data_IF_655080387819
#
_entry.id   IF_655080387819
#
_cell.length_a   1.000
_cell.length_b   1.000
_cell.length_c   1.000
_cell.angle_alpha   90.00
_cell.angle_beta   90.00
_cell.angle_gamma   90.00
#
_symmetry.space_group_name_H-M   'P 1'
#
loop_
_entity.id
_entity.type
_entity.pdbx_description
1 polymer ?
#
# COMPACT_ATOMS: atom_id res chain seq x y z
N UNK A 1 -7.65 -4.28 -14.66
CA UNK A 1 -7.89 -4.40 -13.59
C UNK A 1 -9.09 -3.50 -12.89
N UNK A 2 -10.15 -4.03 -12.48
CA UNK A 2 -11.21 -2.92 -12.30
C UNK A 2 -11.58 -2.08 -11.83
N UNK A 3 -12.06 -0.91 -11.83
CA UNK A 3 -12.27 0.17 -11.11
C UNK A 3 -13.09 -0.56 -9.18
N UNK A 4 -12.88 -1.03 -9.13
CA UNK A 4 -13.57 -1.73 -8.09
C UNK A 4 -12.91 -1.83 -6.62
N UNK A 5 -11.50 -1.76 -7.44
CA UNK A 5 -10.14 -2.43 -6.48
C UNK A 5 -9.62 -0.98 -5.88
N UNK A 6 -9.72 0.56 -6.51
CA UNK A 6 -9.52 1.65 -5.28
C UNK A 6 -10.26 2.07 -4.47
N UNK A 7 -11.54 1.54 -4.87
CA UNK A 7 -12.44 2.39 -4.15
C UNK A 7 -12.03 1.40 -3.07
N UNK A 8 -12.56 -0.29 -3.26
CA UNK A 8 -12.18 -0.78 -2.13
C UNK A 8 -10.75 -0.74 -1.21
N UNK A 9 -10.07 -0.35 -1.46
CA UNK A 9 -8.90 0.42 -1.10
C UNK A 9 -8.88 1.20 -0.31
N UNK A 10 -9.86 2.55 -0.67
CA UNK A 10 -9.85 3.85 0.06
C UNK A 10 -11.02 3.05 1.10
N UNK A 11 -12.02 2.80 1.14
CA UNK A 11 -13.24 2.32 2.13
C UNK A 11 -11.95 1.53 3.02
N UNK A 12 -11.24 0.88 2.75
CA UNK A 12 -10.67 -0.01 4.17
C UNK A 12 -9.56 0.89 4.70
N UNK A 13 -9.13 1.53 3.77
CA UNK A 13 -7.88 3.02 4.10
C UNK A 13 -8.77 3.29 5.84
N UNK A 14 -10.44 3.89 5.00
CA UNK A 14 -10.74 4.74 6.05
C UNK A 14 -11.14 4.14 7.26
N UNK A 15 -11.41 2.80 7.36
CA UNK A 15 -11.35 1.52 8.14
C UNK A 15 -10.54 1.68 9.30
N UNK A 16 -9.21 1.86 8.93
CA UNK A 16 -8.15 1.73 9.41
C UNK A 16 -7.28 2.99 10.19
N UNK A 17 -7.50 4.45 9.67
CA UNK A 17 -7.49 5.16 9.92
C UNK A 17 -6.83 6.28 11.02
N UNK A 18 -7.15 5.37 12.03
CA UNK A 18 -7.00 5.82 13.68
C UNK A 18 -5.79 4.96 14.04
N UNK A 19 -5.11 3.84 13.12
CA UNK A 19 -4.16 3.05 13.44
C UNK A 19 -2.45 3.23 12.64
N UNK A 20 -1.78 4.16 13.63
CA UNK A 20 -0.26 4.32 13.59
C UNK A 20 0.11 3.52 12.52
N UNK A 21 0.86 4.07 11.91
CA UNK A 21 1.18 3.44 10.43
C UNK A 21 0.78 3.18 9.15
N UNK A 22 -0.48 3.75 9.29
CA UNK A 22 -1.69 4.17 8.41
C UNK A 22 -1.44 5.30 7.69
N UNK A 23 -1.18 5.53 6.10
CA UNK A 23 -0.84 7.12 5.64
C UNK A 23 -2.43 8.12 5.36
N UNK A 24 -2.03 8.89 6.13
CA UNK A 24 -3.14 10.18 6.24
C UNK A 24 -3.75 10.35 4.86
N UNK A 25 -5.30 9.97 4.74
CA UNK A 25 -6.28 10.36 3.57
C UNK A 25 -6.40 11.35 3.57
N UNK A 26 -5.79 12.21 2.03
CA UNK A 26 -5.88 13.87 2.03
C UNK A 26 -7.11 13.90 1.67
N UNK A 27 -7.44 13.34 0.44
CA UNK A 27 -8.75 13.03 -0.59
C UNK A 27 -9.34 11.85 -1.32
N UNK A 28 -10.32 12.02 -1.77
CA UNK A 28 -10.33 10.76 -2.97
C UNK A 28 -11.60 10.69 -3.61
N UNK A 29 -12.03 10.09 -4.76
CA UNK A 29 -12.95 10.57 -5.59
C UNK A 29 -12.68 10.32 -7.07
N UNK A 30 -13.97 10.86 -7.84
CA UNK A 30 -13.67 10.69 -9.52
C UNK A 30 -13.28 11.55 -10.10
N UNK A 31 -12.56 11.55 -10.48
CA UNK A 31 -12.08 12.49 -11.61
C UNK A 31 -13.11 12.36 -12.99
N UNK A 32 -14.23 13.47 -13.33
CA UNK A 32 -15.48 13.60 -13.79
C UNK A 32 -14.83 13.63 -15.03
N UNK A 33 -14.83 14.26 -15.66
CA UNK A 33 -13.79 14.63 -17.08
C UNK A 33 -12.73 13.13 -18.05
N UNK A 34 -12.31 12.30 -16.90
CA UNK A 34 -11.71 11.16 -17.31
C UNK A 34 -12.26 9.65 -17.14
N UNK A 35 -13.24 10.05 -15.98
CA UNK A 35 -13.94 8.71 -15.33
C UNK A 35 -12.97 8.16 -14.60
N UNK A 36 -11.96 8.40 -13.87
CA UNK A 36 -10.85 8.35 -13.01
C UNK A 36 -11.01 8.06 -11.33
N UNK A 37 -11.15 7.00 -10.57
CA UNK A 37 -10.90 7.15 -9.59
C UNK A 37 -9.67 7.62 -8.91
N UNK A 38 -9.39 8.80 -8.20
CA UNK A 38 -8.17 9.24 -7.13
C UNK A 38 -8.21 8.65 -6.01
N UNK A 39 -7.09 8.47 -5.59
CA UNK A 39 -6.61 8.45 -3.80
C UNK A 39 -5.56 9.28 -4.08
N UNK A 40 -5.55 10.38 -2.91
CA UNK A 40 -4.60 11.10 -2.37
C UNK A 40 -4.20 10.55 -0.96
N UNK A 41 -3.28 10.17 -0.79
CA UNK A 41 -2.29 9.99 0.21
C UNK A 41 -1.35 11.14 0.94
N UNK A 42 -0.65 11.12 2.40
CA UNK A 42 0.35 11.70 2.79
C UNK A 42 1.75 11.30 1.71
N UNK A 43 2.43 12.06 1.75
CA UNK A 43 3.64 11.69 0.97
C UNK A 43 4.66 10.43 1.98
N UNK A 44 5.11 9.61 1.22
CA UNK A 44 5.98 8.32 2.22
C UNK A 44 7.31 8.69 1.87
N UNK A 45 8.27 8.31 2.72
CA UNK A 45 9.86 8.16 2.14
C UNK A 45 9.93 7.02 1.65
N UNK A 46 11.16 6.42 1.66
CA UNK A 46 11.87 5.11 0.99
C UNK A 46 10.94 4.33 1.55
N UNK A 47 11.18 3.25 0.75
CA UNK A 47 10.46 1.63 0.90
C UNK A 47 11.37 1.31 1.50
N UNK A 48 11.57 -0.46 2.24
CA UNK A 48 12.35 -1.07 2.65
C UNK A 48 12.78 -1.40 0.92
N UNK A 49 12.44 -1.96 0.18
CA UNK A 49 12.69 -2.20 -1.24
C UNK A 49 13.94 -1.29 -1.85
N UNK A 50 13.62 0.35 -1.39
CA UNK A 50 14.17 1.01 -2.43
C UNK A 50 16.02 1.02 -1.05
N UNK A 51 15.45 1.03 -0.33
CA UNK A 51 16.76 0.96 1.32
C UNK A 51 17.90 -0.11 1.08
N UNK A 52 16.84 -1.69 0.54
CA UNK A 52 17.80 -2.90 0.26
C UNK A 52 18.50 -2.63 -0.61
N UNK A 53 18.40 -1.94 -1.43
CA UNK A 53 18.93 -1.68 -3.50
C UNK A 53 20.03 -1.12 -3.09
N UNK A 54 20.27 -0.18 -2.57
CA UNK A 54 21.55 0.66 -2.10
C UNK A 54 22.12 0.14 -0.97
N UNK A 55 21.75 -0.89 0.02
CA UNK A 55 22.41 -0.69 1.51
C UNK A 55 22.87 -2.62 1.51
N UNK A 56 22.38 -2.92 0.75
CA UNK A 56 22.00 -5.10 0.26
C UNK A 56 21.86 -5.30 2.21
N UNK A 57 21.79 -4.84 2.47
CA UNK A 57 21.91 -5.33 4.24
C UNK A 57 21.23 -4.43 5.52
N UNK A 58 20.39 -4.28 6.11
CA UNK A 58 20.70 -3.82 7.46
C UNK A 58 21.30 -3.98 8.67
N UNK A 59 21.95 -3.13 9.67
CA UNK A 59 22.37 -4.10 10.61
C UNK A 59 21.07 -4.22 11.65
N UNK A 60 21.02 -5.71 12.69
CA UNK A 60 20.60 -6.37 13.16
C UNK A 60 20.00 -5.24 14.32
N UNK A 61 20.48 -4.30 14.87
CA UNK A 61 19.55 -3.44 15.86
C UNK A 61 18.48 -2.37 14.79
N UNK A 62 19.07 -2.00 14.07
CA UNK A 62 17.47 -1.28 13.18
C UNK A 62 16.65 -2.53 12.80
N UNK A 63 17.01 -3.54 12.28
CA UNK A 63 15.48 -4.72 11.75
C UNK A 63 15.20 -5.06 12.91
N UNK A 64 15.59 -5.24 14.81
CA UNK A 64 14.88 -5.27 15.31
C UNK A 64 13.65 -4.42 15.54
N UNK A 65 14.10 -2.95 16.01
CA UNK A 65 13.75 -1.83 15.79
C UNK A 65 12.28 -1.68 14.64
N UNK A 66 12.94 -2.05 13.38
CA UNK A 66 11.78 -2.24 12.75
C UNK A 66 10.56 -3.34 13.26
N UNK A 67 10.81 -4.32 13.24
CA UNK A 67 10.03 -5.53 13.54
C UNK A 67 9.37 -5.58 14.73
N UNK A 68 9.82 -4.83 15.87
CA UNK A 68 8.72 -3.98 17.18
C UNK A 68 7.69 -2.92 16.48
N UNK A 69 8.09 -1.92 15.64
CA UNK A 69 7.00 -1.45 14.97
C UNK A 69 5.95 -2.35 14.18
N UNK A 70 6.71 -3.42 12.99
CA UNK A 70 5.84 -3.66 12.41
C UNK A 70 4.73 -4.79 13.08
N UNK A 71 5.59 -5.34 14.56
CA UNK A 71 4.48 -6.38 14.96
C UNK A 71 3.25 -5.77 15.65
N UNK A 72 3.55 -3.96 16.34
CA UNK A 72 2.70 -2.79 17.16
C UNK A 72 1.56 -3.01 15.74
N UNK A 73 2.03 -2.59 14.48
CA UNK A 73 1.37 -2.60 13.31
C UNK A 73 0.21 -3.84 12.71
N UNK A 74 0.92 -5.14 12.64
CA UNK A 74 0.16 -6.25 12.92
C UNK A 74 -0.78 -6.23 13.83
N UNK A 75 -0.63 -5.94 15.15
CA UNK A 75 -1.69 -6.21 15.88
C UNK A 75 -2.76 -5.55 15.80
N UNK A 76 -2.25 -4.30 15.43
CA UNK A 76 -3.75 -2.99 15.55
C UNK A 76 -4.76 -3.90 14.36
N UNK A 77 -4.12 -3.92 13.20
CA UNK A 77 -4.75 -4.47 11.92
C UNK A 77 -5.62 -5.74 12.71
N UNK A 78 -4.98 -6.69 13.14
CA UNK A 78 -5.90 -7.76 13.55
C UNK A 78 -6.42 -7.63 15.01
N UNK A 79 -6.57 -7.06 15.85
CA UNK A 79 -7.85 -6.14 16.39
C UNK A 79 -8.82 -6.05 15.98
N UNK A 80 -8.19 -5.32 14.67
CA UNK A 80 -10.06 -4.73 13.80
C UNK A 80 -9.96 -5.77 12.87
N UNK A 81 -9.54 -6.84 13.10
CA UNK A 81 -10.02 -8.06 12.14
C UNK A 81 -9.70 -7.83 10.90
N UNK A 82 -8.65 -7.34 10.88
CA UNK A 82 -8.00 -7.61 9.25
C UNK A 82 -6.81 -8.53 9.06
N UNK A 83 -6.50 -9.05 8.05
CA UNK A 83 -5.39 -9.74 7.61
C UNK A 83 -4.47 -9.12 6.30
N UNK A 84 -2.98 -8.50 6.46
CA UNK A 84 -2.82 -8.28 5.84
C UNK A 84 -2.56 -8.64 4.23
N UNK A 85 -1.94 -9.97 4.60
CA UNK A 85 -1.23 -11.09 3.41
C UNK A 85 -0.68 -10.53 2.34
N UNK A 86 -0.13 -9.29 2.49
CA UNK A 86 1.28 -9.12 1.38
C UNK A 86 2.13 -8.34 1.74
N UNK A 87 2.94 -9.04 2.83
CA UNK A 87 3.91 -8.27 4.03
C UNK A 87 5.03 -8.72 2.94
N UNK A 88 5.47 -7.54 1.92
CA UNK A 88 6.36 -7.49 0.83
C UNK A 88 7.55 -5.78 1.84
N UNK A 89 8.98 -6.03 0.97
CA UNK A 89 9.69 -4.97 0.95
C UNK A 89 8.92 -3.63 0.29
N UNK A 90 8.49 -3.20 -0.53
CA UNK A 90 8.29 -2.45 -1.81
C UNK A 90 6.49 -1.79 -0.63
N UNK A 91 6.43 -2.22 0.15
CA UNK A 91 4.78 -1.77 0.89
C UNK A 91 4.80 -1.07 1.94
N UNK A 92 5.88 -1.50 2.47
CA UNK A 92 6.25 -0.66 3.66
C UNK A 92 7.25 0.76 3.50
N UNK A 93 7.18 1.70 3.72
CA UNK A 93 7.89 3.01 4.01
C UNK A 93 8.14 3.46 4.72
N UNK A 94 9.37 4.29 5.34
CA UNK A 94 9.44 5.28 6.46
C UNK A 94 8.71 6.66 6.07
N UNK A 95 8.62 7.46 7.11
CA UNK A 95 8.04 8.74 6.66
C UNK A 95 8.67 9.84 5.73
N UNK A 96 8.21 10.78 5.17
CA UNK A 96 8.64 11.64 4.07
C UNK A 96 10.00 12.22 4.67
N UNK A 97 9.72 13.13 5.89
CA UNK A 97 10.72 13.73 6.60
C UNK A 97 11.80 13.01 6.86
N UNK A 98 13.28 13.07 6.99
CA UNK A 98 14.09 12.23 7.29
C UNK A 98 14.05 11.97 9.22
N UNK A 99 13.82 12.61 9.90
CA UNK A 99 13.46 12.37 11.34
C UNK A 99 12.51 11.42 11.12
N UNK A 100 11.33 11.55 10.70
CA UNK A 100 10.03 10.02 10.55
C UNK A 100 10.64 9.42 10.22
N UNK A 101 11.06 8.68 11.79
CA UNK A 101 11.13 6.85 11.54
C UNK A 101 10.37 6.42 11.86
N UNK A 102 8.99 6.32 11.73
CA UNK A 102 8.03 5.75 11.93
C UNK A 102 7.19 4.89 10.01
N UNK A 103 6.96 3.50 10.46
CA UNK A 103 7.45 2.72 9.75
C UNK A 103 5.59 2.91 9.02
N UNK A 104 5.09 3.11 7.32
CA UNK A 104 3.79 3.25 6.86
C UNK A 104 3.67 1.94 5.92
N UNK A 105 2.09 1.53 6.00
CA UNK A 105 1.79 1.10 5.34
C UNK A 105 1.49 1.44 3.90
N UNK A 106 2.25 1.43 2.44
CA UNK A 106 1.80 1.78 1.18
C UNK A 106 0.80 1.27 0.23
N UNK A 107 0.18 0.40 0.63
CA UNK A 107 -0.50 -0.52 -0.25
C UNK A 107 -1.59 -1.16 0.76
N UNK A 108 -2.91 -0.96 0.65
CA UNK A 108 -3.64 -1.43 1.61
C UNK A 108 -4.54 -2.93 0.22
N UNK A 109 -4.14 -2.86 -1.12
CA UNK A 109 -5.19 -3.50 -1.89
C UNK A 109 -5.13 -4.72 -1.44
N UNK A 110 -4.49 -5.23 -0.98
CA UNK A 110 -4.72 -6.90 -0.25
C UNK A 110 -4.69 -6.85 1.24
N UNK A 111 -5.48 -5.95 1.72
CA UNK A 111 -6.13 -6.60 3.26
C UNK A 111 -6.96 -6.96 3.21
N UNK A 112 -7.59 -7.66 3.69
CA UNK A 112 -8.50 -8.60 3.67
C UNK A 112 -9.14 -8.71 5.07
N UNK A 113 -10.99 -8.36 5.55
CA UNK A 113 -11.41 -8.69 6.52
C UNK A 113 -11.36 -10.04 6.80
N UNK A 114 -11.39 -10.72 8.11
CA UNK A 114 -11.33 -12.06 8.54
C UNK A 114 -12.93 -12.37 8.44
N UNK A 115 -13.89 -11.61 8.70
CA UNK A 115 -14.88 -11.55 8.33
C UNK A 115 -15.20 -12.32 6.96
N UNK A 116 -14.50 -11.57 5.60
CA UNK A 116 -15.17 -12.22 4.35
C UNK A 116 -14.51 -13.28 3.91
N UNK A 117 -15.41 -14.35 3.59
CA UNK A 117 -14.98 -15.21 3.46
C UNK A 117 -14.49 -15.42 1.67
N UNK A 118 -13.20 -14.43 1.07
CA UNK A 118 -12.59 -14.55 0.08
C UNK A 118 -11.89 -15.67 0.13
N UNK A 119 -12.21 -16.33 -1.13
CA UNK A 119 -11.44 -17.62 -1.57
C UNK A 119 -10.17 -16.69 -2.00
N UNK A 120 -8.55 -17.56 -1.41
CA UNK A 120 -7.45 -16.87 -1.87
C UNK A 120 -7.18 -16.52 -2.70
N UNK A 121 -7.23 -15.08 -2.79
CA UNK A 121 -6.61 -13.72 -4.58
C UNK A 121 -5.78 -14.86 -4.77
N UNK A 122 -6.25 -15.44 -5.82
CA UNK A 122 -5.01 -15.66 -6.85
C UNK A 122 -3.69 -14.81 -6.97
N UNK A 123 -3.47 -15.08 -6.02
CA UNK A 123 -1.86 -14.43 -5.67
C UNK A 123 -1.02 -14.31 -7.07
N UNK A 124 -0.72 -13.60 -7.83
CA UNK A 124 0.00 -14.12 -8.96
C UNK A 124 1.15 -14.03 -8.27
N UNK A 125 1.71 -15.82 -8.82
CA UNK A 125 3.05 -16.12 -8.00
C UNK A 125 4.24 -15.21 -7.92
N UNK A 126 4.65 -14.24 -8.50
CA UNK A 126 5.59 -13.22 -8.68
C UNK A 126 6.41 -13.49 -7.49
N UNK A 127 5.17 -12.69 -6.37
CA UNK A 127 6.03 -12.31 -4.91
C UNK A 127 6.22 -13.60 -3.92
N UNK A 128 6.36 -14.74 -4.27
CA UNK A 128 6.04 -15.82 -3.34
C UNK A 128 7.25 -15.86 -2.51
N UNK A 129 8.04 -14.69 -2.22
CA UNK A 129 9.69 -15.61 -1.74
C UNK A 129 8.96 -14.75 0.10
N UNK A 130 8.29 -14.04 0.28
CA UNK A 130 7.64 -13.65 1.94
C UNK A 130 6.20 -13.91 2.28
N UNK A 131 5.83 -15.45 1.22
CA UNK A 131 4.15 -15.52 1.22
C UNK A 131 4.53 -16.70 2.19
N UNK A 132 3.77 -16.67 3.45
CA UNK A 132 3.62 -17.71 4.53
C UNK A 132 3.49 -19.00 4.08
N UNK A 133 4.21 -19.88 4.41
CA UNK A 133 4.47 -21.62 4.36
C UNK A 133 3.46 -22.52 4.17
N UNK A 134 2.44 -22.10 5.11
CA UNK A 134 1.28 -22.62 5.54
C UNK A 134 0.05 -21.73 4.77
N UNK A 135 -0.18 -21.00 4.11
CA UNK A 135 -1.17 -20.62 3.25
C UNK A 135 -2.25 -21.12 3.00
N UNK A 136 -1.53 -22.52 2.10
CA UNK A 136 -2.86 -23.50 1.72
C UNK A 136 -3.08 -24.35 2.67
N UNK A 137 -2.13 -24.62 4.00
CA UNK A 137 -2.29 -26.10 5.09
C UNK A 137 -4.01 -24.80 5.74
N UNK A 138 -4.08 -23.99 5.82
CA UNK A 138 -5.22 -23.19 6.45
C UNK A 138 -6.10 -22.56 4.84
N UNK A 139 -7.39 -22.35 5.52
CA UNK A 139 -8.67 -22.58 4.68
C UNK A 139 -8.99 -20.67 4.55
N UNK A 140 -7.65 -20.18 3.76
CA UNK A 140 -7.07 -18.89 3.50
C UNK A 140 -6.17 -18.22 4.71
N UNK A 141 -6.04 -16.70 4.41
CA UNK A 141 -4.95 -15.91 5.20
C UNK A 141 -5.30 -16.14 6.55
N UNK A 142 -4.34 -16.44 7.41
CA UNK A 142 -4.61 -15.73 8.80
C UNK A 142 -3.52 -14.99 9.64
N UNK A 143 -3.68 -14.81 10.95
CA UNK A 143 -2.78 -14.06 11.83
C UNK A 143 -1.52 -15.01 11.44
N UNK A 144 -1.50 -15.55 11.61
CA UNK A 144 -0.11 -17.01 11.53
C UNK A 144 0.40 -16.65 10.24
N UNK A 145 0.05 -16.78 9.13
CA UNK A 145 0.34 -15.95 7.62
C UNK A 145 0.97 -15.39 7.45
N UNK A 146 0.48 -13.79 8.43
CA UNK A 146 1.12 -12.59 8.05
C UNK A 146 2.36 -12.27 9.68
N UNK A 147 2.19 -13.49 10.35
CA UNK A 147 3.69 -13.53 10.95
C UNK A 147 5.09 -14.38 10.60
N UNK A 148 4.37 -15.69 9.66
CA UNK A 148 5.65 -16.32 9.11
C UNK A 148 6.24 -15.08 8.32
N UNK A 149 5.31 -14.54 7.28
CA UNK A 149 5.58 -13.25 6.04
C UNK A 149 6.04 -12.02 6.94
N UNK A 150 5.92 -11.81 8.07
CA UNK A 150 6.73 -10.25 8.66
C UNK A 150 8.54 -11.06 9.01
N UNK A 151 8.17 -12.85 9.64
CA UNK A 151 9.69 -12.86 9.91
C UNK A 151 10.67 -13.37 8.88
N UNK A 152 10.21 -13.43 7.59
CA UNK A 152 10.97 -13.90 6.75
C UNK A 152 11.28 -11.94 6.13
N UNK A 153 10.56 -11.17 6.13
CA UNK A 153 10.79 -9.82 5.40
C UNK A 153 11.97 -9.52 6.17
N UNK A 154 11.74 -9.76 7.78
CA UNK A 154 12.93 -9.32 9.06
C UNK A 154 14.32 -9.73 8.42
N UNK A 155 14.20 -11.15 8.31
CA UNK A 155 15.49 -12.03 7.77
C UNK A 155 16.13 -11.70 6.98
N UNK A 156 15.12 -11.11 5.62
CA UNK A 156 15.98 -10.64 4.70
C UNK A 156 16.19 -9.14 4.96
N UNK A 157 15.85 -8.67 5.11
CA UNK A 157 16.13 -7.47 5.63
C UNK A 157 18.08 -7.43 6.51
N UNK A 158 18.02 -8.24 7.52
CA UNK A 158 19.53 -8.67 7.80
C UNK A 158 20.62 -9.39 7.04
N UNK A 159 19.85 -10.28 5.97
CA UNK A 159 20.89 -11.52 5.65
C UNK A 159 20.63 -10.97 3.71
N UNK A 160 20.18 -9.90 3.51
CA UNK A 160 19.55 -8.98 2.09
C UNK A 160 19.47 -10.15 1.11
N UNK A 161 19.44 -11.32 1.68
CA UNK A 161 18.21 -12.78 1.08
C UNK A 161 17.96 -13.18 1.29
N UNK A 162 16.91 -14.44 0.44
CA UNK A 162 16.38 -15.34 1.36
C UNK A 162 16.67 -16.89 0.98
N UNK A 163 17.04 -17.74 0.90
CA UNK A 163 17.51 -18.76 0.34
C UNK A 163 16.32 -19.62 -0.90
N UNK A 164 15.07 -19.28 -1.01
CA UNK A 164 14.20 -19.23 -1.95
C UNK A 164 13.97 -18.28 -2.99
N UNK A 165 14.55 -17.51 -2.98
CA UNK A 165 14.59 -16.38 -3.76
C UNK A 165 14.99 -16.78 -5.05
N UNK A 166 14.15 -17.28 -6.16
CA UNK A 166 13.81 -16.80 -7.52
C UNK A 166 13.61 -15.78 -7.84
N UNK A 167 14.72 -15.24 -8.77
CA UNK A 167 14.30 -14.30 -9.70
C UNK A 167 13.19 -14.85 -10.91
N UNK A 168 11.96 -13.48 -10.62
CA UNK A 168 10.86 -13.11 -11.13
C UNK A 168 10.09 -14.27 -12.53
N UNK A 169 10.22 -15.17 -11.54
CA UNK A 169 9.15 -16.40 -12.49
C UNK A 169 8.40 -17.06 -12.02
N UNK A 170 7.01 -16.82 -12.93
CA UNK A 170 5.96 -17.56 -12.87
C UNK A 170 5.77 -18.85 -12.40
N UNK A 171 5.68 -18.90 -11.33
CA UNK A 171 5.82 -20.71 -10.61
C UNK A 171 4.09 -20.99 -10.97
N UNK A 172 4.20 -22.49 -11.12
CA UNK A 172 3.23 -22.89 -10.98
C UNK A 172 2.45 -23.62 -9.72
N UNK A 173 1.14 -23.89 -9.55
CA UNK A 173 0.59 -24.36 -8.38
C UNK A 173 1.46 -25.21 -7.93
N UNK A 174 1.53 -26.67 -8.65
CA UNK A 174 2.56 -27.56 -7.94
C UNK A 174 4.08 -27.03 -7.28
N UNK A 175 4.76 -26.11 -8.50
CA UNK A 175 6.05 -25.44 -7.71
C UNK A 175 5.78 -24.93 -6.45
N UNK A 176 4.65 -24.04 -6.52
CA UNK A 176 4.36 -23.39 -5.07
C UNK A 176 4.19 -24.06 -3.89
N UNK A 177 3.82 -25.08 -4.14
CA UNK A 177 3.99 -26.71 -2.95
C UNK A 177 5.47 -27.03 -2.73
N UNK A 178 5.44 -27.40 -3.68
CA UNK A 178 6.98 -27.78 -3.17
C UNK A 178 7.92 -26.55 -2.45
N UNK A 179 7.72 -25.48 -2.98
CA UNK A 179 8.44 -24.43 -2.72
C UNK A 179 7.95 -23.71 -0.99
N UNK A 180 6.61 -24.04 -0.86
CA UNK A 180 6.43 -24.50 1.28
C UNK A 180 6.77 -25.29 1.58
N UNK A 181 7.01 -26.47 1.10
CA UNK A 181 7.58 -27.54 1.66
C UNK A 181 9.39 -27.21 2.39
N UNK A 182 9.96 -26.33 1.58
CA UNK A 182 11.24 -25.75 1.18
C UNK A 182 11.51 -24.93 2.18
N UNK A 183 10.77 -23.85 2.23
CA UNK A 183 10.32 -22.82 3.12
C UNK A 183 10.61 -23.50 4.33
N UNK A 184 9.19 -24.30 4.91
CA UNK A 184 9.03 -25.20 6.20
C UNK A 184 10.68 -25.84 6.52
N UNK A 185 11.20 -26.51 5.85
CA UNK A 185 12.44 -27.16 6.07
C UNK A 185 13.41 -26.24 6.31
N UNK A 186 13.79 -25.18 5.91
CA UNK A 186 14.91 -24.16 5.82
C UNK A 186 14.62 -23.01 7.11
N UNK A 187 13.25 -23.12 7.20
CA UNK A 187 12.83 -21.88 8.97
C UNK A 187 13.21 -22.53 9.84
N UNK A 188 13.65 -23.79 9.87
CA UNK A 188 13.97 -25.00 11.06
C UNK A 188 15.28 -24.85 11.16
N UNK A 189 16.06 -24.49 9.99
CA UNK A 189 17.66 -25.51 9.75
C UNK A 189 18.39 -23.86 10.49
N UNK A 190 19.50 -24.39 11.33
CA UNK A 190 20.40 -23.68 11.84
C UNK A 190 21.53 -23.05 10.88
N UNK A 191 21.46 -23.51 9.86
CA UNK A 191 22.38 -22.90 8.97
C UNK A 191 21.37 -21.45 8.30
N UNK A 192 20.21 -21.38 8.38
CA UNK A 192 19.16 -20.42 7.99
C UNK A 192 19.52 -19.03 9.18
N UNK A 193 19.03 -20.13 10.30
CA UNK A 193 19.13 -19.34 11.33
C UNK A 193 20.36 -18.72 11.83
N UNK A 194 21.08 -18.56 11.62
CA UNK A 194 22.78 -17.72 11.85
C UNK A 194 22.94 -17.17 12.94
N UNK A 195 23.91 -16.47 12.78
CA UNK A 195 24.71 -15.71 14.68
C UNK A 195 23.40 -14.35 14.36
N UNK A 196 23.03 -14.10 13.49
CA UNK A 196 22.32 -12.74 13.49
C UNK A 196 20.80 -13.06 13.34
N UNK A 197 20.33 -13.95 12.37
CA UNK A 197 19.15 -14.54 12.43
C UNK A 197 18.46 -15.43 13.44
N UNK A 198 19.15 -15.65 14.25
CA UNK A 198 19.29 -16.87 15.68
C UNK A 198 17.82 -16.13 16.49
N UNK A 199 17.65 -15.09 16.47
CA UNK A 199 16.25 -14.63 17.17
C UNK A 199 15.28 -15.25 16.80
N UNK A 200 15.05 -15.17 15.48
CA UNK A 200 13.75 -15.62 15.07
C UNK A 200 13.61 -17.11 15.14
N UNK A 201 14.25 -18.36 15.82
CA UNK A 201 14.11 -19.22 16.17
C UNK A 201 12.81 -19.70 17.31
N UNK A 202 13.23 -18.47 18.53
CA UNK A 202 11.68 -19.16 19.15
C UNK A 202 10.75 -18.42 19.00
N UNK A 203 10.83 -17.16 17.60
CA UNK A 203 9.44 -16.73 17.04
C UNK A 203 8.88 -17.55 16.09
N UNK A 204 9.34 -18.42 15.35
CA UNK A 204 9.52 -19.77 14.64
C UNK A 204 8.76 -20.55 15.09
N UNK A 205 9.35 -21.15 16.93
CA UNK A 205 8.74 -22.32 17.53
C UNK A 205 7.49 -21.73 17.69
N UNK A 206 7.31 -20.56 18.23
CA UNK A 206 6.08 -19.94 18.81
C UNK A 206 4.80 -19.82 18.01
N UNK A 207 4.80 -19.54 16.69
CA UNK A 207 3.91 -19.14 15.52
C UNK A 207 3.80 -20.34 15.08
N UNK A 208 4.50 -21.75 15.33
CA UNK A 208 4.21 -23.03 14.88
C UNK A 208 3.74 -23.79 15.67
N UNK A 209 3.18 -23.09 17.16
CA UNK A 209 2.27 -24.25 18.23
C UNK A 209 0.67 -23.61 18.15
N UNK A 210 0.45 -22.24 17.34
CA UNK A 210 -0.35 -21.61 17.11
C UNK A 210 -1.78 -22.62 16.02
N UNK A 211 -2.52 -22.37 17.10
CA UNK A 211 -3.87 -22.99 16.16
C UNK A 211 -4.57 -21.59 15.07
N UNK A 212 -4.89 -21.84 13.79
CA UNK A 212 -5.82 -20.50 12.85
C UNK A 212 -6.49 -19.57 13.53
N UNK A 213 -7.56 -20.60 14.19
CA UNK A 213 -8.60 -19.56 15.10
C UNK A 213 -7.63 -18.52 16.08
N UNK A 214 -6.81 -19.50 16.69
CA UNK A 214 -6.19 -18.18 18.05
C UNK A 214 -5.24 -17.54 18.11
N UNK A 215 -5.94 -16.25 18.66
CA UNK A 215 -5.18 -14.72 18.32
C UNK A 215 -3.74 -15.01 19.22
N UNK A 216 -2.64 -14.76 18.27
CA UNK A 216 -1.20 -14.66 18.88
C UNK A 216 -0.86 -13.60 19.81
N UNK A 217 -0.03 -13.90 20.68
CA UNK A 217 0.72 -13.17 21.75
C UNK A 217 1.44 -12.06 21.27
N UNK A 218 1.12 -10.95 20.49
CA UNK A 218 2.47 -10.23 20.02
C UNK A 218 3.19 -9.68 21.22
N UNK A 219 2.65 -9.44 22.73
CA UNK A 219 3.39 -9.29 23.73
C UNK A 219 5.19 -10.36 23.59
N UNK A 220 4.98 -11.32 23.51
CA UNK A 220 5.66 -12.29 23.65
C UNK A 220 6.51 -12.30 22.58
N UNK A 221 6.22 -11.79 21.23
CA UNK A 221 7.11 -11.53 19.98
C UNK A 221 7.51 -10.69 19.70
N UNK A 222 7.23 -9.69 20.84
CA UNK A 222 7.81 -8.07 21.08
C UNK A 222 8.99 -8.36 21.89
N UNK A 223 9.16 -9.12 22.66
CA UNK A 223 9.39 -9.17 23.92
C UNK A 223 10.65 -9.98 23.48
N UNK A 224 10.65 -10.98 22.77
CA UNK A 224 12.00 -12.13 22.06
C UNK A 224 13.10 -11.00 21.03
N UNK A 225 12.24 -9.74 20.36
CA UNK A 225 13.53 -8.73 19.86
C UNK A 225 13.21 -7.77 21.20
N UNK A 226 13.05 -7.45 22.22
CA UNK A 226 13.40 -6.55 23.20
C UNK A 226 14.70 -6.92 23.90
N UNK A 227 14.10 -8.01 24.50
CA UNK A 227 15.13 -9.18 25.20
C UNK A 227 16.81 -8.88 24.27
N UNK A 228 16.74 -9.17 22.82
CA UNK A 228 17.76 -9.21 21.82
C UNK A 228 18.45 -7.90 21.83
N UNK A 229 17.28 -6.78 22.16
CA UNK A 229 17.93 -5.41 21.61
C UNK A 229 19.04 -5.10 23.32
N UNK A 230 18.12 -5.58 24.15
CA UNK A 230 18.93 -5.47 25.99
C UNK A 230 20.28 -6.47 25.88
N UNK A 231 19.97 -7.50 25.13
CA UNK A 231 21.46 -8.25 25.15
C UNK A 231 22.79 -7.96 24.41
N UNK A 232 22.06 -6.63 23.68
CA UNK A 232 23.21 -5.92 23.14
C UNK A 232 23.56 -4.48 23.53
N UNK A 233 23.13 -4.10 24.49
CA UNK A 233 23.62 -2.77 25.38
C UNK A 233 22.46 -1.69 24.63
N UNK A 234 21.79 -2.16 23.55
CA UNK A 234 21.17 -1.27 22.67
C UNK A 234 19.54 -0.40 23.37
N UNK A 235 19.15 0.29 23.10
CA UNK A 235 18.18 1.01 23.42
C UNK A 235 16.90 0.73 22.59
N UNK A 236 15.22 0.86 22.96
CA UNK A 236 14.33 1.03 22.35
C UNK A 236 13.88 2.58 21.44
N UNK A 237 14.92 3.56 21.96
CA UNK A 237 14.69 4.52 21.32
C UNK A 237 15.50 4.77 20.47
N UNK A 238 16.93 4.28 20.46
CA UNK A 238 17.79 4.41 19.23
C UNK A 238 17.39 4.71 18.04
N UNK A 239 18.18 5.33 17.15
CA UNK A 239 17.35 5.42 15.68
C UNK A 239 17.76 4.32 14.57
N UNK A 240 16.80 4.18 14.01
CA UNK A 240 17.42 3.28 12.49
C UNK A 240 18.19 4.15 12.15
N UNK A 241 19.13 3.42 11.58
CA UNK A 241 20.20 4.40 10.62
C UNK A 241 20.66 3.26 9.38
N UNK A 242 20.28 4.35 8.27
CA UNK A 242 20.93 3.25 6.61
C UNK A 242 22.04 4.52 5.72
N UNK A 243 22.36 3.71 5.34
CA UNK A 243 23.35 4.37 4.00
C UNK A 243 22.40 5.58 3.59
N UNK A 244 23.10 6.44 3.36
CA UNK A 244 22.61 7.43 2.00
C UNK A 244 21.86 8.14 2.32
N UNK A 245 21.11 7.91 3.71
CA UNK A 245 19.55 8.85 4.05
C UNK A 245 19.07 9.89 3.99
N UNK A 246 20.10 11.08 3.50
CA UNK A 246 19.81 12.23 2.73
C UNK A 246 19.10 12.05 1.71
N UNK A 247 20.48 11.49 0.50
CA UNK A 247 20.04 10.99 -0.87
C UNK A 247 18.92 10.38 -1.37
N UNK A 248 18.24 9.58 0.08
CA UNK A 248 17.56 8.34 -0.92
C UNK A 248 15.98 9.09 -0.35
N UNK A 249 15.94 9.92 0.80
CA UNK A 249 14.86 10.78 1.25
C UNK A 249 14.65 12.18 -0.08
N UNK A 250 15.74 12.71 -0.57
CA UNK A 250 15.79 13.64 -1.30
C UNK A 250 15.30 13.42 -2.76
N UNK A 251 15.40 12.34 -2.94
CA UNK A 251 14.10 11.25 -3.96
C UNK A 251 12.70 11.46 -3.98
N UNK A 252 12.40 12.39 -3.35
CA UNK A 252 10.79 12.74 -2.90
C UNK A 252 9.96 12.44 -4.51
N UNK A 253 9.32 11.42 -4.51
CA UNK A 253 7.92 10.95 -5.07
C UNK A 253 7.27 12.27 -4.58
N UNK A 254 6.86 12.84 -6.02
CA UNK A 254 5.46 13.82 -6.06
C UNK A 254 4.28 13.16 -5.35
N UNK A 255 3.63 13.81 -4.44
CA UNK A 255 2.60 13.31 -3.80
C UNK A 255 1.68 11.91 -4.55
N UNK A 256 1.75 10.76 -3.67
CA UNK A 256 1.19 9.56 -4.49
C UNK A 256 -0.24 9.37 -5.21
N UNK A 257 -0.44 10.53 -6.22
CA UNK A 257 -1.89 10.06 -6.67
C UNK A 257 -2.01 8.84 -7.37
N UNK A 258 -2.18 7.89 -6.70
CA UNK A 258 -2.64 6.32 -7.50
C UNK A 258 -4.03 7.03 -8.50
N UNK A 259 -3.67 6.46 -9.95
CA UNK A 259 -5.18 7.00 -10.87
C UNK A 259 -4.98 5.70 -12.08
N UNK A 260 -6.21 5.32 -12.71
CA UNK A 260 -5.92 4.53 -13.57
C UNK A 260 -7.16 4.56 -15.16
N UNK A 261 -6.84 4.85 -16.01
CA UNK A 261 -7.71 4.60 -17.00
C UNK A 261 -8.23 3.34 -17.16
N UNK A 262 -9.71 3.38 -17.67
CA UNK A 262 -10.58 2.44 -18.84
C UNK A 262 -9.43 1.65 -19.62
N UNK A 263 -9.26 0.65 -19.60
CA UNK A 263 -8.31 0.34 -21.21
C UNK A 263 -9.45 -0.70 -22.07
N UNK A 264 -10.14 -0.74 -23.08
CA UNK A 264 -11.11 -1.40 -23.77
C UNK A 264 -10.17 -2.51 -24.14
N UNK A 265 -10.75 -4.18 -23.62
CA UNK A 265 -9.94 -4.91 -24.49
C UNK A 265 -10.14 -5.07 -25.24
N UNK A 266 -9.12 -5.42 -26.91
CA UNK A 266 -9.02 -5.81 -27.99
C UNK A 266 -7.87 -6.77 -28.12
N UNK A 267 -8.44 -7.60 -28.62
CA UNK A 267 -7.35 -8.95 -29.06
C UNK A 267 -6.08 -8.82 -30.35
N UNK A 268 -5.13 -9.09 -30.09
CA UNK A 268 -4.44 -9.47 -31.22
C UNK A 268 -4.98 -10.36 -32.66
N UNK A 269 -4.37 -10.08 -33.80
CA UNK A 269 -2.68 -9.71 -34.43
C UNK A 269 -3.19 -9.75 -35.94
N UNK A 270 -2.16 -10.00 -37.11
CA UNK A 270 -1.01 -8.94 -37.21
C UNK A 270 -1.16 -8.18 -38.71
N UNK A 271 -0.24 -7.43 -39.41
CA UNK A 271 0.18 -6.89 -40.76
C UNK A 271 -0.23 -6.05 -41.83
N UNK A 272 0.92 -4.76 -41.00
CA UNK A 272 1.56 -4.19 -42.47
C UNK A 272 0.88 -3.73 -43.34
N UNK A 273 0.08 -2.48 -43.89
CA UNK A 273 1.15 -1.74 -45.10
C UNK A 273 0.83 -0.80 -44.59
N UNK A 274 1.85 0.37 -44.76
CA UNK A 274 2.13 1.99 -45.54
C UNK A 274 1.71 3.04 -44.79
N UNK A 275 2.49 3.36 -43.93
CA UNK A 275 3.07 4.66 -44.48
C UNK A 275 2.42 5.77 -45.60
N UNK A 276 1.67 6.69 -44.82
CA UNK A 276 2.17 8.21 -45.34
C UNK A 276 1.22 8.93 -44.78
N UNK A 277 1.55 9.52 -43.34
CA UNK A 277 1.06 10.94 -42.79
C UNK A 277 1.81 11.27 -41.21
N UNK A 278 2.87 11.05 -41.69
CA UNK A 278 3.75 11.24 -39.59
C UNK A 278 3.65 13.16 -40.40
N UNK A 279 3.19 13.81 -38.90
CA UNK A 279 3.91 14.64 -38.35
C UNK A 279 2.17 15.44 -37.71
N UNK A 280 2.31 15.66 -36.31
CA UNK A 280 3.10 16.00 -35.45
C UNK A 280 3.58 15.73 -34.13
N UNK A 281 4.08 14.04 -34.50
CA UNK A 281 4.43 13.56 -32.89
C UNK A 281 5.91 13.92 -32.32
N UNK A 282 6.78 14.26 -33.37
CA UNK A 282 8.30 14.24 -32.81
C UNK A 282 8.64 16.11 -32.37
N UNK A 283 7.50 16.77 -31.43
CA UNK A 283 8.42 17.72 -31.31
C UNK A 283 8.03 17.86 -29.43
N UNK A 284 7.44 16.65 -29.03
CA UNK A 284 7.17 16.81 -27.43
C UNK A 284 7.89 16.25 -26.49
N UNK A 285 9.27 15.57 -27.55
CA UNK A 285 10.29 14.52 -27.18
C UNK A 285 11.28 15.96 -26.62
N UNK A 286 11.54 16.35 -27.54
CA UNK A 286 12.65 17.65 -27.08
C UNK A 286 12.31 18.90 -25.96
N UNK A 287 10.98 19.03 -25.87
CA UNK A 287 10.91 20.00 -24.90
C UNK A 287 11.04 19.22 -23.05
N UNK A 288 10.15 18.10 -23.54
CA UNK A 288 10.37 17.03 -22.00
C UNK A 288 12.19 16.60 -21.84
N UNK A 289 13.02 17.32 -22.18
CA UNK A 289 14.51 16.77 -22.04
C UNK A 289 14.77 18.15 -21.57
N UNK A 290 14.34 19.45 -22.69
CA UNK A 290 14.88 20.74 -21.73
C UNK A 290 14.25 21.28 -20.71
N UNK A 291 12.85 20.86 -20.15
CA UNK A 291 12.48 21.45 -19.07
C UNK A 291 12.83 20.53 -17.90
N UNK A 292 13.69 19.30 -18.03
CA UNK A 292 14.33 18.71 -16.44
C UNK A 292 15.10 19.58 -15.80
N UNK A 293 15.84 21.05 -16.57
CA UNK A 293 16.85 21.58 -15.93
C UNK A 293 16.38 23.25 -15.41
N UNK A 294 15.37 23.47 -15.52
CA UNK A 294 14.82 24.42 -14.82
C UNK A 294 13.33 24.45 -13.93
N UNK A 295 13.31 24.98 -12.41
CA UNK A 295 12.35 25.45 -11.83
C UNK A 295 11.33 24.57 -11.59
N UNK A 296 11.48 24.04 -9.92
CA UNK A 296 10.63 23.47 -9.05
C UNK A 296 9.92 24.16 -8.40
N UNK A 297 9.99 25.60 -8.30
CA UNK A 297 9.34 26.51 -7.36
C UNK A 297 8.57 27.43 -8.43
N UNK A 298 8.54 26.90 -10.10
CA UNK A 298 7.04 27.63 -10.98
C UNK A 298 6.32 26.28 -11.30
N UNK A 299 6.52 25.49 -10.69
CA UNK A 299 5.13 24.32 -10.91
C UNK A 299 4.35 24.27 -9.77
N UNK A 300 4.83 24.23 -8.15
CA UNK A 300 3.95 24.75 -7.61
C UNK A 300 3.00 25.89 -7.16
N UNK A 301 3.80 27.19 -7.48
CA UNK A 301 3.13 27.94 -7.79
C UNK A 301 1.65 28.37 -8.98
N UNK A 302 1.86 27.32 -9.99
CA UNK A 302 1.36 27.31 -11.14
C UNK A 302 -0.09 26.33 -10.85
N UNK A 303 0.31 25.29 -9.81
CA UNK A 303 -0.41 24.48 -9.43
C UNK A 303 -1.79 25.08 -8.60
N UNK A 304 -0.81 26.14 -7.44
CA UNK A 304 -1.30 26.70 -6.42
C UNK A 304 -2.12 28.04 -7.05
N UNK A 305 -1.70 28.52 -7.65
CA UNK A 305 -3.09 29.33 -8.87
C UNK A 305 -4.07 29.21 -9.55
N UNK A 306 -4.12 27.80 -10.09
CA UNK A 306 -5.07 27.11 -10.38
C UNK A 306 -5.78 26.54 -9.54
N UNK A 307 -5.65 26.38 -8.41
CA UNK A 307 -6.70 25.99 -7.42
C UNK A 307 -7.60 27.27 -6.60
N UNK A 308 -6.28 28.18 -6.52
CA UNK A 308 -7.15 30.17 -6.22
C UNK A 308 -8.16 30.38 -7.35
N UNK A 309 -7.81 30.29 -8.67
CA UNK A 309 -8.91 30.17 -9.77
C UNK A 309 -10.03 29.76 -9.66
N UNK A 310 -9.69 28.38 -9.77
CA UNK A 310 -11.43 27.37 -9.61
C UNK A 310 -11.76 27.64 -8.40
N UNK A 311 -11.34 28.02 -6.96
CA UNK A 311 -11.76 28.72 -6.09
C UNK A 311 -12.94 29.76 -6.44
N UNK A 312 -12.29 30.83 -6.74
CA UNK A 312 -12.51 32.12 -7.05
C UNK A 312 -13.65 32.26 -8.29
N UNK A 313 -14.42 31.29 -9.14
CA UNK A 313 -15.39 30.67 -9.90
C UNK A 313 -16.21 30.13 -9.22
N UNK A 314 -16.06 29.25 -8.18
CA UNK A 314 -16.87 29.09 -7.64
C UNK A 314 -17.55 29.70 -6.63
N UNK A 315 -17.20 30.60 -6.27
CA UNK A 315 -17.56 31.90 -5.02
C UNK A 315 -18.54 33.08 -6.08
N UNK A 316 -17.43 33.06 -7.27
CA UNK A 316 -18.46 34.15 -7.94
C UNK A 316 -20.34 33.60 -9.04
N UNK A 317 -20.01 32.16 -9.20
CA UNK A 317 -21.39 31.59 -9.28
C UNK A 317 -22.15 31.19 -8.24
N UNK A 318 -21.67 31.36 -6.99
CA UNK A 318 -22.56 30.95 -5.86
C UNK A 318 -23.21 32.77 -5.46
N UNK A 319 -22.68 34.19 -5.97
CA UNK A 319 -23.31 35.36 -6.45
C UNK A 319 -24.42 35.26 -7.31
N UNK A 320 -24.52 34.17 -8.23
CA UNK A 320 -25.45 34.94 -9.24
C UNK A 320 -26.15 33.77 -8.99
N UNK A 321 -26.46 32.96 -8.27
CA UNK A 321 -27.29 31.82 -7.68
C UNK A 321 -28.65 32.22 -6.89
N UNK A 322 -28.33 32.90 -6.17
CA UNK A 322 -29.52 33.71 -5.40
C UNK A 322 -30.30 34.68 -5.60
N UNK A 323 -30.19 34.53 -6.92
CA UNK A 323 -31.53 35.74 -7.66
C UNK A 323 -32.90 35.06 -8.19
N UNK A 324 -32.75 34.01 -8.51
CA UNK A 324 -33.89 32.88 -9.15
C UNK A 324 -34.52 32.26 -8.75
N UNK A 325 -35.89 32.59 -8.27
CA UNK A 325 -37.29 31.53 -7.55
C UNK A 325 -38.39 31.39 -8.86
N UNK A 326 -38.17 29.64 -8.83
CA UNK A 326 -39.84 29.52 -9.24
C UNK A 326 -40.46 27.45 -9.11
N UNK A 327 -40.68 27.19 -8.00
CA UNK A 327 -41.89 26.11 -8.52
C UNK A 327 -41.52 24.68 -9.33
N UNK A 328 -42.05 23.77 -8.44
CA UNK A 328 -42.75 22.56 -8.53
C UNK A 328 -42.79 21.37 -9.50
N UNK A 329 -42.59 20.77 -9.30
CA UNK A 329 -42.94 19.49 -9.74
C UNK A 329 -42.62 18.39 -8.93
N UNK A 330 -43.26 17.96 -7.47
CA UNK A 330 -42.82 17.03 -6.66
C UNK A 330 -44.57 16.71 -6.44
N UNK A 331 -44.51 15.01 -6.27
CA UNK A 331 -44.99 14.24 -5.36
C UNK A 331 -44.38 12.90 -5.31
N UNK A 332 -43.68 11.96 -5.87
CA UNK A 332 -43.90 9.85 -6.20
C UNK A 332 -42.55 9.85 -5.72
N UNK A 333 -41.16 10.87 -6.12
CA UNK A 333 -39.99 10.07 -5.72
C UNK A 333 -39.20 10.83 -4.41
N UNK A 334 -40.43 11.63 -3.72
CA UNK A 334 -39.70 12.20 -2.17
C UNK A 334 -39.93 11.51 -1.04
N UNK A 335 -40.42 9.60 -1.50
CA UNK A 335 -40.73 9.14 -0.22
C UNK A 335 -39.19 7.89 -0.09
N UNK A 336 -38.79 7.97 -1.58
CA UNK A 336 -37.63 7.08 -1.64
C UNK A 336 -36.23 7.68 -1.21
N UNK A 337 -36.31 9.26 -1.71
CA UNK A 337 -35.29 9.93 -1.51
C UNK A 337 -34.96 10.32 0.48
N UNK A 338 -36.40 10.26 1.37
CA UNK A 338 -36.54 10.36 2.63
C UNK A 338 -35.55 9.26 3.38
N UNK A 339 -35.85 7.85 2.40
CA UNK A 339 -34.92 6.83 3.17
C UNK A 339 -33.94 6.99 3.16
N UNK A 340 -33.48 7.02 1.92
CA UNK A 340 -31.53 7.29 1.80
C UNK A 340 -30.90 8.83 2.64
N UNK A 341 -31.68 9.67 2.77
CA UNK A 341 -31.72 10.77 3.62
C UNK A 341 -31.23 10.68 5.16
N UNK A 342 -31.61 9.59 5.58
CA UNK A 342 -31.49 9.19 7.07
C UNK A 342 -30.59 7.85 7.36
N UNK A 343 -30.17 7.74 6.11
CA UNK A 343 -28.35 7.25 6.15
C UNK A 343 -27.44 8.24 5.82
N UNK A 344 -27.26 9.60 5.43
CA UNK A 344 -26.62 10.11 5.13
C UNK A 344 -26.02 11.58 6.10
N UNK A 345 -26.62 11.08 7.55
CA UNK A 345 -26.07 11.52 8.82
C UNK A 345 -24.71 11.84 9.31
N UNK A 346 -23.91 11.00 8.50
CA UNK A 346 -22.15 11.15 8.67
C UNK A 346 -21.47 12.40 7.52
N UNK A 347 -21.53 13.49 7.75
CA UNK A 347 -21.20 14.56 7.64
C UNK A 347 -19.96 14.16 6.47
N UNK A 348 -20.10 14.59 5.11
CA UNK A 348 -19.14 15.33 4.25
C UNK A 348 -19.16 15.03 2.49
N UNK A 349 -18.66 16.53 1.65
CA UNK A 349 -19.47 16.63 0.85
C UNK A 349 -19.34 15.90 -0.55
N UNK A 350 -20.67 15.14 -1.03
CA UNK A 350 -20.66 14.86 -1.90
C UNK A 350 -20.30 15.61 -3.19
N UNK A 351 -19.51 15.86 -4.16
CA UNK A 351 -19.92 16.52 -5.42
C UNK A 351 -20.60 15.47 -6.68
N UNK A 352 -21.66 15.95 -6.30
CA UNK A 352 -22.78 15.80 -7.59
C UNK A 352 -22.94 16.50 -8.43
N UNK A 353 -22.43 16.37 -9.34
CA UNK A 353 -22.43 16.74 -10.77
C UNK A 353 -23.83 16.29 -11.39
N UNK A 354 -25.16 17.01 -11.71
CA UNK A 354 -26.28 16.59 -11.85
C UNK A 354 -25.79 16.02 -13.28
N UNK A 355 -27.01 15.07 -13.61
CA UNK A 355 -27.54 14.80 -14.58
C UNK A 355 -26.86 14.36 -16.28
N UNK A 356 -26.68 13.65 -16.61
CA UNK A 356 -27.31 12.87 -18.00
C UNK A 356 -27.68 11.87 -18.00
N UNK A 357 -28.94 11.30 -18.31
CA UNK A 357 -29.21 10.15 -18.92
C UNK A 357 -31.02 10.70 -19.40
N UNK A 358 -31.53 10.73 -21.04
CA UNK A 358 -30.62 9.77 -21.86
C UNK A 358 -30.95 10.86 -23.34
N UNK A 359 -30.45 10.31 -24.30
CA UNK A 359 -31.04 9.80 -25.54
C UNK A 359 -31.10 8.18 -25.29
#
# INVERSE_FOLDING_TARGET
>A
MNSNVLQEETAKLIQVQDVEGIPEVIDYGILVFKHRYFLATQTLGPSFSQIMKINGQLSLKNVLLIGIQLIKLLQKLHDKKFILSNIIPCNFCFGAELEDKLIYLKDLTFLQSKECNIKLLQFPFKECNFISPVLNIHKGPSQIDDLYSLAYLLIYLINGTLPWQQIDQLISEKQFQELQKYKLKVTFDQQFLDQQSSVFGEWFKYISTLKQSQHPNYNYLKNILISKIYENGWKLNDQIEYKNEQAIHSSKSIVSIKSRSRGTSITKTPNQRMIETLSPILEVDKEFELAQSAQKQNEELFIFQKFQNVRKLIEDQQQTENNLSFTSIGQNECEMWKKLEKLENLSRPIYLMNKFEKI
#
